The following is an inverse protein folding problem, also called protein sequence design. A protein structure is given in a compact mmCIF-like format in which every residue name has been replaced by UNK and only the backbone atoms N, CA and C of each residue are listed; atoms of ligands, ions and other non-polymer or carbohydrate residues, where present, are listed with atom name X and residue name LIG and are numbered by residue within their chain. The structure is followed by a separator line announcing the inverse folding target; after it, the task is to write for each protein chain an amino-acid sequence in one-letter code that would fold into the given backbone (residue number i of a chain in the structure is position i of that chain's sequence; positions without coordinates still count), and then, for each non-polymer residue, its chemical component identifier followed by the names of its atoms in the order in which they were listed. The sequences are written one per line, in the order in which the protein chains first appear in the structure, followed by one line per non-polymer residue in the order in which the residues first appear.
data_IF_154238982563
#
_entry.id   IF_154238982563
#
_cell.length_a   1.000
_cell.length_b   1.000
_cell.length_c   1.000
_cell.angle_alpha   90.00
_cell.angle_beta   90.00
_cell.angle_gamma   90.00
#
_symmetry.space_group_name_H-M   'P 1'
#
loop_
_entity.id
_entity.type
_entity.pdbx_description
1 polymer ?
#
# COMPACT_ATOMS: atom_id res chain seq x y z
N UNK A 1 13.46 9.80 7.31
CA UNK A 1 12.46 10.52 7.33
C UNK A 1 11.23 9.05 7.77
N UNK A 2 10.69 9.12 8.93
CA UNK A 2 10.23 7.73 9.80
C UNK A 2 9.21 8.24 9.86
N UNK A 3 7.61 7.91 9.13
CA UNK A 3 6.35 8.24 9.90
C UNK A 3 5.75 7.29 10.10
N UNK A 4 5.12 7.06 11.06
CA UNK A 4 4.37 6.30 12.04
C UNK A 4 2.88 7.05 11.82
N UNK A 5 1.80 6.00 12.02
CA UNK A 5 0.62 6.29 12.25
C UNK A 5 -0.54 4.94 12.34
N UNK A 6 -1.84 5.39 11.90
CA UNK A 6 -2.97 4.36 12.38
C UNK A 6 -4.01 4.62 10.87
N UNK A 7 -3.86 3.16 10.42
CA UNK A 7 -5.46 3.35 9.18
C UNK A 7 -6.41 3.75 9.71
N UNK A 8 -6.68 3.91 10.99
CA UNK A 8 -7.43 4.73 11.91
C UNK A 8 -7.67 6.29 11.47
N UNK A 9 -6.65 6.75 10.93
CA UNK A 9 -6.45 8.32 11.22
C UNK A 9 -6.33 8.62 9.84
N UNK A 10 -5.54 7.94 8.58
CA UNK A 10 -5.82 7.94 7.23
C UNK A 10 -6.00 6.74 6.37
N UNK A 11 -6.87 6.69 5.77
CA UNK A 11 -7.01 5.79 4.59
C UNK A 11 -4.97 5.23 4.02
N UNK A 12 -5.55 3.45 3.79
CA UNK A 12 -4.36 3.29 2.98
C UNK A 12 -4.21 4.06 1.85
N UNK A 13 -5.67 4.41 0.59
CA UNK A 13 -5.33 4.98 -0.21
C UNK A 13 -4.87 6.46 -0.42
N UNK A 14 -5.30 7.09 0.63
CA UNK A 14 -4.73 8.17 1.05
C UNK A 14 -2.86 8.87 1.07
N UNK A 15 -2.77 7.91 1.79
CA UNK A 15 -1.18 7.37 2.30
C UNK A 15 -0.58 6.70 0.75
N UNK A 16 -0.84 6.23 0.29
CA UNK A 16 -0.35 5.65 -1.01
C UNK A 16 0.06 6.77 -2.21
N UNK A 17 -1.66 7.12 -2.11
CA UNK A 17 -1.28 8.75 -2.62
C UNK A 17 -0.43 9.44 -2.62
N UNK A 18 -0.66 9.80 -1.81
CA UNK A 18 0.25 11.09 -0.73
C UNK A 18 1.91 10.75 -1.23
N UNK A 19 2.48 9.88 -0.75
CA UNK A 19 3.70 9.45 -1.34
C UNK A 19 4.15 8.85 -2.61
N UNK A 20 3.39 8.51 -3.83
CA UNK A 20 3.60 8.58 -4.87
C UNK A 20 3.29 10.16 -5.76
N UNK A 21 2.73 10.61 -5.34
CA UNK A 21 2.52 11.76 -5.78
C UNK A 21 3.82 13.22 -5.24
N UNK A 22 4.09 12.85 -3.81
CA UNK A 22 5.42 12.90 -3.84
C UNK A 22 6.81 12.43 -4.24
N UNK A 23 6.34 11.83 -5.46
CA UNK A 23 7.19 10.97 -5.71
C UNK A 23 8.73 10.13 -4.53
N UNK A 24 8.01 9.86 -3.82
CA UNK A 24 9.01 9.59 -2.35
C UNK A 24 9.15 8.16 -3.05
N UNK A 25 10.79 7.49 -2.52
CA UNK A 25 11.29 6.03 -2.90
C UNK A 25 11.33 5.79 -1.02
N UNK A 26 10.56 5.18 -1.16
CA UNK A 26 9.84 4.42 0.63
C UNK A 26 9.41 3.46 0.20
N UNK A 27 9.48 2.41 1.29
CA UNK A 27 8.56 1.18 2.19
C UNK A 27 7.85 1.47 3.18
N UNK A 28 6.66 1.20 2.70
CA UNK A 28 4.96 1.15 3.82
C UNK A 28 5.18 -0.70 4.10
N UNK A 29 5.42 -0.32 5.67
CA UNK A 29 5.21 -1.94 6.38
C UNK A 29 4.04 -1.33 6.99
N UNK A 30 3.00 -2.35 7.07
CA UNK A 30 1.58 -2.41 7.96
C UNK A 30 1.66 -3.89 8.46
N UNK A 31 0.88 -3.41 9.55
CA UNK A 31 0.61 -4.29 10.32
C UNK A 31 -0.63 -4.33 11.39
N UNK A 32 -1.68 -5.75 11.46
CA UNK A 32 -2.35 -5.83 12.65
C UNK A 32 -2.10 -7.23 13.37
N UNK A 33 -2.76 -7.49 14.41
CA UNK A 33 -2.83 -8.67 15.17
C UNK A 33 -2.27 -10.18 14.66
N UNK A 34 -2.58 -10.44 13.45
CA UNK A 34 -2.64 -11.63 12.69
C UNK A 34 -2.33 -11.27 11.01
N UNK A 35 -2.00 -10.13 10.34
CA UNK A 35 -1.28 -10.05 8.99
C UNK A 35 -0.36 -8.98 9.37
N UNK A 36 0.29 -9.34 8.74
CA UNK A 36 1.44 -8.12 7.82
C UNK A 36 1.29 -7.81 6.45
N UNK A 37 1.64 -6.44 5.88
CA UNK A 37 1.49 -5.87 4.44
C UNK A 37 2.67 -5.25 4.04
N UNK A 38 3.49 -5.31 2.76
CA UNK A 38 5.20 -4.27 2.49
C UNK A 38 4.53 -4.02 1.36
N UNK A 39 5.12 -2.77 1.24
CA UNK A 39 4.79 -1.68 0.02
C UNK A 39 5.73 -1.22 -0.41
N UNK A 40 6.34 -1.51 -1.75
CA UNK A 40 7.53 -0.48 -1.61
C UNK A 40 6.94 0.61 -2.77
N UNK A 41 7.30 2.07 -3.15
CA UNK A 41 6.85 3.01 -3.87
C UNK A 41 8.26 3.75 -4.08
N UNK A 42 8.61 4.09 -5.40
CA UNK A 42 9.71 5.12 -5.74
C UNK A 42 9.03 5.09 -7.74
N UNK A 43 9.41 6.86 -7.56
CA UNK A 43 9.06 7.44 -8.76
C UNK A 43 7.51 7.79 -9.12
N UNK A 44 6.79 7.71 -7.85
CA UNK A 44 5.36 8.06 -7.85
C UNK A 44 4.87 6.86 -8.49
N UNK A 45 5.66 5.36 -8.67
CA UNK A 45 4.48 4.35 -8.73
C UNK A 45 4.80 3.24 -7.67
N UNK A 46 3.94 2.29 -7.05
CA UNK A 46 3.93 1.21 -7.42
C UNK A 46 5.02 -0.30 -7.58
N UNK A 47 6.05 -0.11 -7.06
CA UNK A 47 7.14 -1.18 -7.54
C UNK A 47 7.31 -2.87 -7.12
N UNK A 48 6.79 -2.77 -5.59
CA UNK A 48 6.03 -3.98 -5.25
C UNK A 48 4.87 -4.05 -4.33
N UNK A 49 3.91 -4.59 -3.56
CA UNK A 49 3.39 -5.19 -2.80
C UNK A 49 2.86 -6.11 -2.20
N UNK A 50 3.20 -6.72 -0.96
CA UNK A 50 2.72 -7.93 -0.23
C UNK A 50 1.66 -8.12 0.73
N UNK A 51 0.87 -8.88 0.84
CA UNK A 51 -0.25 -8.46 2.00
C UNK A 51 -1.03 -10.05 1.99
N UNK A 52 -1.07 -10.40 3.49
CA UNK A 52 -1.04 -11.98 3.60
C UNK A 52 -0.88 -13.11 2.70
N UNK A 53 0.19 -12.85 2.03
CA UNK A 53 0.50 -13.92 0.86
C UNK A 53 0.14 -13.91 -0.25
N UNK A 54 -0.74 -12.62 -0.56
CA UNK A 54 -1.18 -11.75 -2.01
C UNK A 54 0.11 -10.92 -2.28
N UNK A 55 -0.03 -11.34 -3.44
CA UNK A 55 1.52 -10.18 -3.94
C UNK A 55 0.66 -9.08 -5.32
N UNK A 56 1.28 -8.27 -5.70
CA UNK A 56 1.24 -7.14 -6.65
C UNK A 56 0.00 -6.33 -6.28
N UNK A 57 -0.87 -5.87 -7.59
CA UNK A 57 -2.20 -4.87 -6.76
C UNK A 57 -2.78 -5.46 -6.22
N UNK A 58 -2.69 -6.54 -6.14
CA UNK A 58 -4.04 -7.85 -5.38
C UNK A 58 -3.70 -7.65 -3.78
N UNK A 59 -2.73 -7.24 -3.50
CA UNK A 59 -2.20 -7.24 -2.15
C UNK A 59 -2.61 -5.77 -1.62
N UNK A 60 -2.19 -5.00 -2.25
CA UNK A 60 -3.16 -3.08 -2.08
C UNK A 60 -4.21 -3.33 -2.05
N UNK A 61 -5.22 -4.00 -2.70
CA UNK A 61 -6.81 -3.77 -2.88
C UNK A 61 -6.73 -5.04 -1.15
N UNK A 62 -6.50 -6.04 -1.03
CA UNK A 62 -6.75 -6.73 0.25
C UNK A 62 -6.37 -5.85 1.29
N UNK A 63 -4.95 -4.89 1.41
CA UNK A 63 -4.52 -4.07 2.73
C UNK A 63 -5.93 -2.83 2.86
N UNK A 64 -6.45 -1.94 1.38
CA UNK A 64 -7.87 -1.43 1.65
C UNK A 64 -8.89 -1.87 1.84
N UNK A 65 -8.76 -3.15 2.25
CA UNK A 65 -10.23 -3.87 2.99
C UNK A 65 -9.80 -4.14 4.37
N UNK A 66 -8.64 -4.12 4.64
CA UNK A 66 -8.55 -3.88 6.53
C UNK A 66 -9.34 -2.80 7.60
N UNK A 67 -10.06 -3.35 8.14
CA UNK A 67 -10.85 -2.64 8.79
C UNK A 67 -10.28 -1.61 9.49
N UNK A 68 -9.00 -1.97 10.43
CA UNK A 68 -7.93 -1.10 11.26
C UNK A 68 -6.41 -2.07 11.09
N UNK A 69 -5.70 -0.62 11.50
CA UNK A 69 -4.36 -1.38 11.31
C UNK A 69 -3.32 0.13 11.93
N UNK A 70 -1.83 -0.55 11.93
CA UNK A 70 -0.65 0.00 12.09
C UNK A 70 0.05 0.66 11.00
N UNK A 71 0.51 1.40 10.82
CA UNK A 71 1.85 1.67 9.79
C UNK A 71 2.93 2.50 10.18
N UNK A 72 4.08 2.11 9.32
CA UNK A 72 5.43 2.61 9.42
C UNK A 72 5.55 2.82 7.80
N UNK A 73 6.23 3.62 7.28
CA UNK A 73 6.93 4.60 6.42
C UNK A 73 8.65 4.78 6.48
N UNK A 74 9.51 3.88 6.12
CA UNK A 74 10.95 3.79 6.10
C UNK A 74 11.31 4.40 4.51
N UNK A 75 12.81 4.22 4.92
CA UNK A 75 13.39 4.26 3.36
C UNK A 75 13.41 2.64 2.60
N UNK A 76 13.14 3.03 1.50
CA UNK A 76 13.06 1.93 0.35
C UNK A 76 14.67 1.29 0.63
N UNK A 77 14.62 0.04 0.91
CA UNK A 77 15.82 -1.54 0.81
C UNK A 77 16.72 -0.92 -0.24
N UNK A 78 17.88 -0.63 -0.28
CA UNK A 78 19.41 -1.09 -1.23
C UNK A 78 18.85 -2.05 -2.05
N UNK A 79 18.63 -3.08 -1.91
CA UNK A 79 18.13 -4.65 -2.24
C UNK A 79 17.34 -5.04 -2.91
N UNK A 80 15.97 -4.51 -3.86
CA UNK A 80 14.92 -4.84 -4.03
C UNK A 80 14.47 -4.98 -4.95
N UNK A 81 13.96 -6.36 -5.44
CA UNK A 81 13.73 -6.35 -7.02
C UNK A 81 12.05 -6.02 -6.93
N UNK A 82 11.81 -5.31 -7.74
CA UNK A 82 11.02 -4.49 -8.10
C UNK A 82 9.95 -6.16 -8.96
N UNK A 83 8.85 -6.08 -8.45
CA UNK A 83 8.13 -7.39 -8.76
C UNK A 83 6.74 -6.65 -9.42
N UNK A 84 6.60 -5.71 -9.62
CA UNK A 84 5.43 -4.49 -10.69
C UNK A 84 6.05 -3.27 -10.77
N UNK A 85 4.86 -2.48 -11.90
CA UNK A 85 5.22 -0.99 -11.72
C UNK A 85 3.78 -0.67 -12.27
N UNK A 86 3.11 0.01 -11.58
CA UNK A 86 1.75 0.20 -11.23
C UNK A 86 1.70 1.82 -10.84
N UNK A 87 0.68 2.36 -12.00
CA UNK A 87 0.18 3.94 -11.46
C UNK A 87 -0.88 3.64 -10.26
N UNK A 88 -0.76 4.06 -9.01
CA UNK A 88 -2.03 4.74 -8.11
C UNK A 88 -3.40 4.41 -8.09
N UNK A 89 -3.42 5.51 -8.85
CA UNK A 89 -4.77 5.62 -9.56
C UNK A 89 -5.95 4.72 -10.01
N UNK A 90 -4.79 4.10 -10.89
CA UNK A 90 -5.01 2.97 -11.58
C UNK A 90 -5.74 1.72 -10.53
N UNK A 91 -4.38 1.38 -9.41
CA UNK A 91 -4.62 0.34 -8.49
C UNK A 91 -5.94 0.83 -7.49
N UNK A 92 -6.12 1.96 -6.94
CA UNK A 92 -6.76 2.57 -5.95
C UNK A 92 -8.62 2.20 -6.97
N UNK A 93 -8.24 2.51 -8.15
CA UNK A 93 -9.93 2.28 -8.70
C UNK A 93 -10.18 1.23 -8.78
N UNK A 94 -9.66 -0.07 -9.10
CA UNK A 94 -10.12 -1.46 -9.02
C UNK A 94 -10.14 -1.56 -8.06
N UNK A 95 -9.56 -1.63 -6.71
CA UNK A 95 -9.77 -1.81 -5.28
C UNK A 95 -11.25 -0.81 -4.70
N UNK A 96 -11.54 0.66 -5.13
CA UNK A 96 -13.02 0.58 -5.36
C UNK A 96 -13.97 0.13 -6.01
N UNK A 97 -13.76 -0.37 -7.04
CA UNK A 97 -14.66 -1.37 -7.67
C UNK A 97 -15.02 -2.66 -7.02
N UNK A 98 -14.02 -3.28 -6.81
CA UNK A 98 -14.56 -4.62 -5.93
C UNK A 98 -14.66 -4.74 -4.65
N UNK A 99 -14.60 -3.14 -3.71
CA UNK A 99 -15.42 -2.94 -2.50
C UNK A 99 -16.72 -2.65 -2.79
N UNK A 100 -17.36 -1.70 -4.06
CA UNK A 100 -18.62 -1.44 -4.56
C UNK A 100 -19.46 -2.68 -4.69
N UNK A 101 -18.63 -4.27 -5.33
CA UNK A 101 -19.35 -5.51 -5.66
C UNK A 101 -19.72 -6.30 -4.80
N UNK A 102 -18.80 -6.01 -3.56
CA UNK A 102 -18.77 -6.74 -2.50
C UNK A 102 -20.12 -6.49 -1.38
N UNK A 103 -20.33 -4.88 -1.60
CA UNK A 103 -21.65 -4.45 -0.98
C UNK A 103 -22.96 -4.31 -2.03
N UNK A 104 -22.81 -4.97 -3.48
CA UNK A 104 -24.24 -4.99 -3.79
C UNK A 104 -24.70 -6.26 -3.61
#
# INVERSE_FOLDING_TARGET
MFLQGSFNTISVAALIQTLCHERRAVQIEAWRTDASAHICLSDGLVIAATCEGTEGADAIVKLMRWPNGLFRVGQLPEHFAPTMAADPESILLEAARQRDEFMA
#
